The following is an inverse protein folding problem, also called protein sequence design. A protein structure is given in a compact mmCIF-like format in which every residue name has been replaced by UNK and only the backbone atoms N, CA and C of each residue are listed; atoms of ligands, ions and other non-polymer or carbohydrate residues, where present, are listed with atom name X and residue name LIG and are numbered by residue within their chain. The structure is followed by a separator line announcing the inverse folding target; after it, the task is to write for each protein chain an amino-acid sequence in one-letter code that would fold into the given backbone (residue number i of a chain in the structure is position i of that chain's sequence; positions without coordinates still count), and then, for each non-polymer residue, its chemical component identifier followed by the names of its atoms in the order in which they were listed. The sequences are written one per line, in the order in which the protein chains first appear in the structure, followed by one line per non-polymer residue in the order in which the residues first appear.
data_IF_320299801093
#
_entry.id   IF_320299801093
#
_cell.length_a   1.000
_cell.length_b   1.000
_cell.length_c   1.000
_cell.angle_alpha   90.00
_cell.angle_beta   90.00
_cell.angle_gamma   90.00
#
_symmetry.space_group_name_H-M   'P 1'
#
loop_
_entity.id
_entity.type
_entity.pdbx_description
1 polymer ?
#
# COMPACT_ATOMS: atom_id res chain seq x y z
N UNK A 1 32.17 27.51 3.34
CA UNK A 1 32.80 26.78 4.31
C UNK A 1 32.26 25.34 4.14
N UNK A 2 33.46 24.31 3.89
CA UNK A 2 32.00 22.86 3.31
C UNK A 2 31.31 22.60 4.70
N UNK A 3 30.65 21.94 4.27
CA UNK A 3 29.19 21.66 5.72
C UNK A 3 29.95 20.12 6.52
N UNK A 4 29.88 20.57 7.45
CA UNK A 4 30.92 19.75 8.22
C UNK A 4 30.29 17.75 8.60
N UNK A 5 28.90 18.08 7.90
CA UNK A 5 28.19 16.62 8.23
C UNK A 5 28.53 16.24 7.01
N UNK A 6 28.49 16.99 5.67
CA UNK A 6 28.61 16.04 4.60
C UNK A 6 29.81 15.74 4.35
N UNK A 7 30.98 16.90 5.06
CA UNK A 7 32.40 15.90 4.80
C UNK A 7 32.72 14.83 5.84
N UNK A 8 32.46 15.04 6.47
CA UNK A 8 31.78 13.20 7.81
C UNK A 8 31.69 12.11 6.93
N UNK A 9 30.42 12.79 6.35
CA UNK A 9 29.51 11.61 5.74
C UNK A 9 30.04 11.26 4.02
N UNK A 10 30.80 11.81 3.60
CA UNK A 10 31.88 11.46 2.34
C UNK A 10 32.88 11.09 2.96
N UNK A 11 33.29 11.22 4.05
CA UNK A 11 34.60 10.50 4.34
C UNK A 11 34.39 8.80 4.60
N UNK A 12 32.80 8.70 5.50
CA UNK A 12 32.49 7.29 6.03
C UNK A 12 31.73 6.36 4.43
N UNK A 13 30.81 7.48 3.75
CA UNK A 13 30.52 6.35 2.56
C UNK A 13 31.14 6.53 1.12
N UNK A 14 32.11 7.51 0.71
CA UNK A 14 32.68 7.59 -0.22
C UNK A 14 31.44 8.82 -1.29
N UNK A 15 31.95 9.04 -2.24
CA UNK A 15 31.26 9.99 -3.12
C UNK A 15 30.45 8.80 -3.89
N UNK A 16 30.41 7.76 -3.94
CA UNK A 16 28.88 7.07 -4.58
C UNK A 16 28.51 6.78 -3.65
N UNK A 17 28.53 7.30 -2.38
CA UNK A 17 27.34 6.91 -0.93
C UNK A 17 26.96 8.32 -0.66
N UNK A 18 27.20 9.81 -1.12
CA UNK A 18 26.70 10.64 -0.42
C UNK A 18 26.36 11.75 -1.78
N UNK A 19 24.94 12.06 -2.09
CA UNK A 19 24.64 12.87 -3.48
C UNK A 19 24.67 14.82 -2.96
N UNK A 20 24.90 15.27 -3.22
CA UNK A 20 25.33 16.96 -2.64
C UNK A 20 24.51 17.76 -3.70
N UNK A 21 24.68 17.72 -5.01
CA UNK A 21 24.33 17.96 -6.33
C UNK A 21 23.05 18.49 -6.40
N UNK A 22 22.08 19.49 -6.56
CA UNK A 22 20.99 19.78 -6.51
C UNK A 22 20.36 18.72 -7.98
N UNK A 23 20.66 18.59 -8.98
CA UNK A 23 20.25 17.81 -9.66
C UNK A 23 20.34 16.38 -9.31
N UNK A 24 20.94 15.48 -8.83
CA UNK A 24 21.15 14.44 -7.92
C UNK A 24 20.03 14.51 -7.16
N UNK A 25 20.01 15.19 -6.53
CA UNK A 25 18.60 15.19 -5.09
C UNK A 25 17.84 15.35 -5.58
N UNK A 26 17.26 15.70 -6.95
CA UNK A 26 15.60 16.03 -7.13
C UNK A 26 14.94 14.99 -7.22
N UNK A 27 15.16 14.45 -7.70
CA UNK A 27 14.18 12.90 -7.74
C UNK A 27 14.37 12.23 -5.96
N UNK A 28 15.11 12.64 -5.38
CA UNK A 28 14.96 11.90 -3.70
C UNK A 28 13.97 13.01 -2.78
N UNK A 29 13.51 14.44 -3.35
CA UNK A 29 12.93 15.93 -3.10
C UNK A 29 11.36 15.71 -3.01
N UNK A 30 11.08 15.22 -4.48
CA UNK A 30 9.62 15.02 -4.89
C UNK A 30 8.88 13.70 -4.42
N UNK A 31 8.44 13.61 -3.64
CA UNK A 31 6.90 12.06 -3.51
C UNK A 31 6.23 12.05 -5.27
N UNK A 32 5.74 10.14 -4.75
CA UNK A 32 5.24 10.06 -6.20
C UNK A 32 3.68 10.99 -6.65
N UNK A 33 2.88 10.94 -5.11
CA UNK A 33 1.62 12.18 -5.40
C UNK A 33 2.05 13.15 -4.49
N UNK A 34 2.41 13.11 -3.08
CA UNK A 34 2.46 13.99 -1.89
C UNK A 34 4.07 13.99 -1.94
N UNK A 35 4.04 15.51 -1.57
CA UNK A 35 5.73 16.34 -0.34
C UNK A 35 5.93 16.46 -1.84
N UNK A 36 6.77 17.72 -1.68
CA UNK A 36 8.02 18.05 -2.12
C UNK A 36 8.64 18.99 -0.80
N UNK A 37 9.88 18.72 -1.32
CA UNK A 37 10.95 19.37 -0.02
C UNK A 37 12.44 20.08 -0.73
N UNK A 38 13.18 19.82 0.47
CA UNK A 38 14.61 20.08 -0.01
C UNK A 38 15.31 19.25 1.02
N UNK A 39 16.47 18.47 0.74
CA UNK A 39 17.54 17.59 1.30
C UNK A 39 18.80 18.45 1.28
N UNK A 40 19.35 18.70 2.36
CA UNK A 40 20.39 19.14 3.18
C UNK A 40 21.78 18.06 2.29
N UNK A 41 21.67 16.75 1.88
CA UNK A 41 22.53 15.83 1.37
C UNK A 41 20.99 14.80 1.15
N UNK A 42 21.39 13.54 0.14
CA UNK A 42 21.33 12.03 0.39
C UNK A 42 22.64 11.14 0.22
N UNK A 43 22.13 10.25 1.10
CA UNK A 43 23.17 9.33 1.52
C UNK A 43 22.51 7.67 0.96
N UNK A 44 23.48 7.29 0.45
CA UNK A 44 23.15 5.70 -0.06
C UNK A 44 23.76 5.01 0.58
N UNK A 45 23.92 4.70 1.50
CA UNK A 45 24.19 2.91 2.35
C UNK A 45 23.93 1.73 1.74
N UNK A 46 25.68 0.94 1.51
CA UNK A 46 25.27 -0.05 0.35
C UNK A 46 25.03 -1.29 1.79
N UNK A 47 25.42 -0.92 2.89
CA UNK A 47 25.47 -2.23 3.83
C UNK A 47 24.63 -1.23 5.55
N UNK A 48 24.06 -2.66 5.79
CA UNK A 48 23.69 -2.31 7.38
C UNK A 48 25.17 -1.42 8.23
N UNK A 49 26.10 -1.71 8.00
CA UNK A 49 27.22 -0.73 9.15
C UNK A 49 27.14 0.68 8.23
N UNK A 50 26.98 0.87 7.33
CA UNK A 50 27.16 1.86 7.02
C UNK A 50 25.77 2.76 6.99
N UNK A 51 24.76 2.40 6.97
CA UNK A 51 23.59 2.64 7.72
C UNK A 51 23.50 3.49 8.96
N UNK A 52 24.18 2.43 9.64
CA UNK A 52 24.20 2.63 11.56
C UNK A 52 25.22 3.69 11.47
N UNK A 53 26.13 3.78 10.30
CA UNK A 53 27.58 5.11 10.72
C UNK A 53 26.80 5.89 10.19
N UNK A 54 25.77 6.55 9.44
CA UNK A 54 25.59 7.53 8.74
C UNK A 54 24.44 8.51 9.44
N UNK A 55 23.60 7.33 10.52
CA UNK A 55 22.64 7.75 11.46
C UNK A 55 23.39 8.34 12.55
N UNK A 56 24.66 7.63 13.30
CA UNK A 56 25.03 8.05 14.09
C UNK A 56 25.27 9.42 13.70
N UNK A 57 26.35 9.42 12.98
CA UNK A 57 26.78 10.75 11.76
C UNK A 57 25.85 12.18 12.11
N UNK A 58 24.70 11.75 11.39
CA UNK A 58 23.81 12.83 11.52
C UNK A 58 23.37 13.02 13.45
N UNK A 59 23.07 11.86 13.87
CA UNK A 59 22.90 12.54 15.31
C UNK A 59 24.24 13.17 15.91
N UNK A 60 25.20 13.62 15.47
CA UNK A 60 26.37 14.11 16.67
C UNK A 60 26.16 15.37 15.74
N UNK A 61 25.83 15.43 14.32
CA UNK A 61 25.66 17.13 13.94
C UNK A 61 24.33 17.93 13.71
N UNK A 62 23.36 16.49 14.89
CA UNK A 62 21.95 16.85 15.49
C UNK A 62 21.16 17.08 13.86
N UNK A 63 21.00 16.34 13.15
CA UNK A 63 20.66 16.29 11.62
C UNK A 63 19.72 15.26 12.02
N UNK A 64 18.58 15.60 11.60
CA UNK A 64 17.25 14.90 10.92
C UNK A 64 17.48 14.32 9.94
N UNK A 65 16.89 12.75 9.43
CA UNK A 65 17.09 12.01 9.02
C UNK A 65 15.35 11.22 8.10
N UNK A 66 15.35 11.72 6.75
CA UNK A 66 14.34 10.53 6.14
C UNK A 66 15.02 9.21 5.74
N UNK A 67 14.35 8.99 6.45
CA UNK A 67 14.55 6.75 5.64
C UNK A 67 13.44 7.10 4.63
N UNK A 68 13.97 6.43 3.40
CA UNK A 68 13.77 6.49 1.38
C UNK A 68 13.69 5.28 1.00
N UNK A 69 12.66 4.71 0.85
CA UNK A 69 13.04 3.41 -0.05
C UNK A 69 12.63 3.68 -1.86
N UNK A 70 11.66 2.99 -2.62
CA UNK A 70 11.56 3.48 -4.07
C UNK A 70 10.45 5.07 -4.03
N UNK A 71 10.56 5.72 -3.15
CA UNK A 71 9.78 6.42 -2.83
C UNK A 71 8.11 6.79 -3.87
N UNK A 72 7.73 5.69 -3.88
CA UNK A 72 5.91 5.15 -4.31
C UNK A 72 5.05 5.48 -2.69
N UNK A 73 5.42 5.73 -1.92
CA UNK A 73 4.40 6.14 -0.71
C UNK A 73 3.67 7.10 -1.28
N UNK A 74 2.23 7.20 -0.68
CA UNK A 74 1.04 7.80 -0.72
C UNK A 74 0.35 8.99 -0.14
N UNK A 75 1.46 9.07 1.08
CA UNK A 75 1.19 10.23 2.30
C UNK A 75 2.38 11.02 2.59
N UNK A 76 3.63 11.31 1.30
CA UNK A 76 4.84 11.78 1.74
C UNK A 76 5.57 11.60 3.01
N UNK A 77 5.94 10.07 3.28
CA UNK A 77 6.33 9.97 5.05
C UNK A 77 8.19 10.23 4.27
N UNK A 78 8.13 9.47 2.99
CA UNK A 78 9.07 9.40 2.83
C UNK A 78 10.29 10.59 2.00
N UNK A 79 9.21 12.08 1.84
CA UNK A 79 10.14 13.44 1.50
C UNK A 79 10.38 14.33 2.65
N UNK A 80 11.41 14.77 2.28
CA UNK A 80 12.31 15.44 3.28
C UNK A 80 11.24 17.01 3.19
N UNK A 81 11.10 17.63 4.42
CA UNK A 81 10.45 18.88 4.26
C UNK A 81 11.43 20.11 3.34
N UNK A 82 10.92 21.47 3.64
CA UNK A 82 11.20 22.31 2.78
C UNK A 82 12.37 22.56 3.28
N UNK A 83 12.44 22.58 4.52
CA UNK A 83 13.85 23.05 4.99
C UNK A 83 14.86 22.98 4.53
N UNK A 84 15.68 22.50 4.12
CA UNK A 84 17.05 21.84 3.19
C UNK A 84 17.64 21.58 4.59
N UNK A 85 17.43 21.24 5.64
CA UNK A 85 18.43 20.42 6.69
C UNK A 85 18.32 19.08 6.61
N UNK A 86 17.33 18.47 5.97
CA UNK A 86 17.21 17.05 6.30
C UNK A 86 17.87 16.12 5.55
N UNK A 87 18.48 15.18 5.95
CA UNK A 87 19.61 14.05 5.05
C UNK A 87 18.59 13.07 5.14
N UNK A 88 18.46 12.81 3.04
CA UNK A 88 17.66 11.65 2.78
C UNK A 88 18.81 10.34 3.02
N UNK A 89 18.11 9.36 3.85
CA UNK A 89 18.50 7.75 3.79
C UNK A 89 18.22 6.88 2.93
N UNK A 90 18.52 6.71 1.65
CA UNK A 90 18.38 6.09 0.49
C UNK A 90 18.80 5.00 0.73
N UNK A 91 18.07 3.92 0.35
CA UNK A 91 18.49 2.35 0.60
C UNK A 91 18.64 2.03 -0.99
N UNK A 92 18.67 2.63 -1.96
CA UNK A 92 18.59 2.11 -3.20
C UNK A 92 20.11 1.06 -3.39
N UNK A 93 21.26 1.58 -2.77
CA UNK A 93 22.49 0.92 -2.92
C UNK A 93 22.62 -0.43 -2.44
N UNK A 94 21.33 -1.00 -0.61
CA UNK A 94 21.92 -1.85 -0.14
C UNK A 94 20.39 -2.99 -0.67
N UNK A 95 21.39 -3.95 -1.91
CA UNK A 95 20.50 -4.39 -2.68
C UNK A 95 20.89 -6.09 -3.32
N UNK A 96 22.24 -6.26 -2.64
CA UNK A 96 22.84 -7.46 -2.73
C UNK A 96 22.56 -8.65 -2.48
N UNK A 97 21.25 -8.44 -1.64
CA UNK A 97 20.86 -9.91 -0.74
C UNK A 97 20.13 -10.53 -1.12
N UNK A 98 19.67 -11.60 -2.21
CA UNK A 98 18.84 -12.51 -2.19
C UNK A 98 18.93 -13.82 -1.63
N UNK A 99 18.52 -14.24 -0.84
CA UNK A 99 19.20 -15.63 -0.77
C UNK A 99 17.47 -16.46 0.00
N UNK A 100 17.26 -17.27 -0.93
CA UNK A 100 16.38 -18.42 -1.18
C UNK A 100 16.34 -19.69 -0.15
N UNK A 101 15.90 -19.67 0.93
CA UNK A 101 15.41 -21.65 1.04
C UNK A 101 14.29 -21.95 0.37
N UNK A 102 14.03 -22.78 -0.09
CA UNK A 102 13.27 -23.86 -0.65
C UNK A 102 12.94 -24.50 0.29
N UNK A 103 13.57 -25.21 1.01
CA UNK A 103 12.58 -26.29 1.98
C UNK A 103 12.24 -25.36 2.99
N UNK A 104 12.95 -24.29 3.59
CA UNK A 104 11.74 -23.30 4.04
C UNK A 104 10.61 -22.65 3.78
N UNK A 105 10.71 -22.68 2.34
CA UNK A 105 9.86 -21.18 1.57
C UNK A 105 9.75 -20.28 2.36
N UNK A 106 11.22 -19.60 2.53
CA UNK A 106 11.62 -18.21 2.45
C UNK A 106 12.66 -17.32 2.26
N UNK A 107 12.95 -16.05 2.34
CA UNK A 107 13.86 -15.96 1.72
C UNK A 107 14.69 -14.35 2.64
N UNK A 108 15.78 -14.33 2.98
CA UNK A 108 16.57 -13.26 3.17
C UNK A 108 16.92 -12.30 2.12
N UNK A 109 16.17 -10.87 2.59
CA UNK A 109 16.36 -10.04 1.44
C UNK A 109 16.81 -8.29 1.92
N UNK A 110 17.54 -7.88 1.04
CA UNK A 110 18.20 -6.43 1.44
C UNK A 110 17.13 -5.73 1.79
N UNK A 111 16.96 -4.85 2.30
CA UNK A 111 15.46 -3.37 2.11
C UNK A 111 15.30 -2.70 1.13
N UNK A 112 16.49 -2.36 0.62
CA UNK A 112 16.99 -1.81 -0.95
C UNK A 112 15.87 -2.95 -2.30
N UNK A 113 16.17 -3.90 -2.09
CA UNK A 113 15.71 -4.91 -2.93
C UNK A 113 13.94 -4.68 -3.70
N UNK A 114 13.85 -4.02 -4.81
CA UNK A 114 12.62 -3.98 -5.61
C UNK A 114 11.49 -5.18 -5.37
N UNK A 115 10.81 -5.27 -5.22
CA UNK A 115 9.35 -6.04 -5.14
C UNK A 115 10.00 -7.51 -6.97
N UNK A 116 9.90 -6.35 -7.78
CA UNK A 116 10.06 -6.87 -9.18
C UNK A 116 11.33 -7.68 -9.16
N UNK A 117 12.42 -6.87 -8.46
CA UNK A 117 13.69 -8.00 -8.79
C UNK A 117 13.65 -9.30 -7.46
N UNK A 118 13.08 -8.89 -6.78
CA UNK A 118 12.83 -9.92 -5.59
C UNK A 118 12.17 -11.26 -6.42
N UNK A 119 10.79 -10.91 -7.36
CA UNK A 119 10.14 -11.92 -7.93
C UNK A 119 10.60 -12.70 -9.12
N UNK A 120 11.71 -11.93 -9.74
CA UNK A 120 12.73 -12.38 -10.80
C UNK A 120 13.36 -13.46 -10.40
N UNK A 121 13.79 -13.50 -9.35
CA UNK A 121 15.01 -13.95 -8.62
C UNK A 121 14.22 -15.17 -8.08
N UNK A 122 12.86 -15.21 -7.34
CA UNK A 122 12.39 -16.30 -6.68
C UNK A 122 11.56 -17.35 -8.18
N UNK A 123 11.09 -16.28 -9.53
CA UNK A 123 10.52 -17.58 -10.36
C UNK A 123 11.23 -18.52 -10.75
N UNK A 124 12.45 -18.53 -11.18
CA UNK A 124 13.06 -19.99 -12.09
C UNK A 124 13.36 -21.02 -11.02
N UNK A 125 12.54 -20.70 -9.13
CA UNK A 125 12.49 -21.98 -8.32
C UNK A 125 11.62 -22.58 -8.07
N UNK A 126 10.23 -21.51 -8.65
CA UNK A 126 8.51 -21.65 -9.13
C UNK A 126 8.37 -21.28 -7.24
N UNK A 127 8.47 -19.96 -7.12
CA UNK A 127 8.14 -18.74 -5.57
C UNK A 127 7.68 -17.26 -6.32
N UNK A 128 7.09 -17.42 -5.63
CA UNK A 128 7.09 -15.39 -5.55
C UNK A 128 6.72 -14.92 -3.89
N UNK A 129 7.03 -13.69 -4.13
CA UNK A 129 6.45 -12.63 -3.06
C UNK A 129 5.02 -12.22 -3.40
N UNK A 130 3.94 -12.91 -2.88
CA UNK A 130 2.74 -12.50 -3.50
C UNK A 130 1.60 -11.10 -3.30
N UNK A 131 2.65 -10.29 -3.36
CA UNK A 131 2.05 -8.62 -3.37
C UNK A 131 1.98 -8.32 -4.27
N UNK A 132 0.94 -7.35 -4.56
CA UNK A 132 0.89 -7.00 -6.28
C UNK A 132 0.73 -5.57 -6.05
N UNK A 133 0.86 -4.49 -6.63
CA UNK A 133 0.82 -3.13 -6.64
C UNK A 133 0.91 -2.48 -8.03
N UNK A 134 0.35 -1.34 -7.86
CA UNK A 134 0.41 -0.42 -9.13
C UNK A 134 2.06 0.43 -9.06
N UNK A 135 2.73 -0.12 -8.54
CA UNK A 135 4.52 0.39 -7.88
C UNK A 135 5.18 -0.75 -7.87
N UNK A 136 6.48 -0.08 -8.01
CA UNK A 136 7.39 -1.42 -7.96
C UNK A 136 8.25 -0.57 -6.18
N UNK A 137 7.79 -1.03 -5.62
CA UNK A 137 8.47 -0.76 -4.07
C UNK A 137 9.63 -1.45 -3.90
N UNK A 138 10.47 -0.67 -2.87
CA UNK A 138 11.91 -1.39 -2.07
C UNK A 138 11.47 -2.38 -0.82
N UNK A 139 11.77 -3.65 -0.34
CA UNK A 139 10.97 -4.33 0.75
C UNK A 139 11.37 -3.40 1.87
N UNK A 140 12.33 -2.67 2.17
CA UNK A 140 12.24 -2.23 3.54
C UNK A 140 11.35 -1.69 3.58
N UNK A 141 10.60 0.02 2.12
CA UNK A 141 9.56 0.39 2.56
C UNK A 141 8.76 -0.03 2.70
N UNK A 142 8.36 -1.36 2.07
CA UNK A 142 7.08 -2.17 2.07
C UNK A 142 6.92 -2.64 3.53
N UNK A 143 8.05 -2.88 4.37
CA UNK A 143 7.98 -3.48 5.91
C UNK A 143 7.75 -2.50 6.34
N UNK A 144 8.38 -0.78 6.67
CA UNK A 144 8.09 -0.34 6.99
C UNK A 144 6.56 0.71 6.82
N UNK A 145 5.95 0.17 6.10
CA UNK A 145 4.21 0.88 5.44
C UNK A 145 3.39 -0.38 5.83
N UNK A 146 4.07 -1.70 6.17
CA UNK A 146 2.72 -2.90 6.10
C UNK A 146 2.32 -2.79 4.62
N UNK A 147 2.69 -2.93 3.34
CA UNK A 147 2.24 -2.89 2.21
C UNK A 147 1.45 -3.92 2.27
N UNK A 148 -0.08 -4.16 1.85
CA UNK A 148 -0.83 -4.82 1.59
C UNK A 148 -0.95 -5.01 -0.24
N UNK A 149 -1.78 -5.26 -0.85
CA UNK A 149 -2.03 -5.25 -2.19
C UNK A 149 -3.46 -6.31 -2.32
N UNK A 150 -3.43 -6.43 -4.07
CA UNK A 150 -5.06 -7.15 -4.56
C UNK A 150 -4.98 -8.22 -3.86
N UNK A 151 -3.94 -9.23 -3.69
CA UNK A 151 -4.05 -10.79 -3.25
C UNK A 151 -4.13 -10.21 -1.91
N UNK A 152 -4.24 -9.85 -0.72
CA UNK A 152 -4.47 -10.05 0.79
C UNK A 152 -5.23 -10.94 1.25
N UNK A 153 -6.26 -11.09 0.66
CA UNK A 153 -7.47 -12.69 0.71
C UNK A 153 -6.66 -13.36 1.11
N UNK A 154 -5.71 -13.97 -0.20
CA UNK A 154 -5.46 -15.50 0.46
C UNK A 154 -3.99 -15.34 0.85
N UNK A 155 -3.04 -13.92 0.38
CA UNK A 155 -1.46 -14.59 0.97
C UNK A 155 -1.07 -13.32 2.24
N UNK A 156 -2.07 -12.51 2.47
CA UNK A 156 -2.21 -11.41 3.83
C UNK A 156 -1.28 -10.13 2.96
N UNK A 157 -0.40 -9.38 4.31
CA UNK A 157 0.36 -8.25 3.70
C UNK A 157 1.46 -8.45 4.34
N UNK A 158 2.48 -7.91 4.07
CA UNK A 158 3.76 -8.09 4.61
C UNK A 158 4.19 -8.41 6.14
N UNK A 159 3.44 -7.87 7.41
CA UNK A 159 2.90 -8.06 8.55
C UNK A 159 3.30 -9.46 8.93
N UNK A 160 1.91 -10.30 7.64
CA UNK A 160 1.78 -11.32 7.43
C UNK A 160 3.05 -12.62 8.02
N UNK A 161 3.84 -11.65 6.34
CA UNK A 161 4.48 -12.80 5.96
C UNK A 161 6.19 -12.90 6.56
N UNK A 162 6.30 -11.42 7.24
CA UNK A 162 7.49 -11.57 7.97
C UNK A 162 8.05 -12.69 9.23
N UNK A 163 9.19 -12.95 9.10
CA UNK A 163 9.61 -13.72 9.99
C UNK A 163 10.63 -13.39 10.37
N UNK A 164 11.13 -12.57 10.39
CA UNK A 164 12.76 -11.88 10.76
C UNK A 164 13.01 -10.46 10.39
N UNK A 165 13.70 -9.99 10.97
CA UNK A 165 14.09 -8.27 10.22
C UNK A 165 15.28 -7.89 11.20
N UNK A 166 16.08 -7.21 10.60
CA UNK A 166 17.29 -6.09 10.49
C UNK A 166 17.13 -4.47 10.33
N UNK A 167 16.82 -3.76 11.73
CA UNK A 167 16.77 -2.39 11.78
C UNK A 167 17.64 -1.93 12.40
N UNK A 168 18.36 -0.87 11.56
CA UNK A 168 19.14 0.67 12.33
C UNK A 168 18.17 1.33 13.13
N UNK A 169 18.93 1.50 14.37
CA UNK A 169 17.87 2.50 15.61
C UNK A 169 18.39 3.82 15.44
N UNK A 170 17.98 4.50 15.30
CA UNK A 170 17.82 6.27 15.11
C UNK A 170 19.27 6.78 15.64
N UNK A 171 19.75 6.21 16.79
CA UNK A 171 21.22 6.41 17.51
C UNK A 171 22.34 5.45 16.90
N UNK A 172 22.23 4.33 15.55
CA UNK A 172 22.87 3.25 14.98
C UNK A 172 23.36 2.10 15.60
N UNK A 173 22.42 1.99 17.16
CA UNK A 173 21.98 0.63 17.62
C UNK A 173 21.66 -0.35 16.17
N UNK A 174 21.92 -1.66 15.79
CA UNK A 174 21.65 -2.30 15.38
C UNK A 174 20.91 -3.44 16.05
N UNK A 175 19.34 -3.46 15.22
CA UNK A 175 18.50 -5.25 16.33
C UNK A 175 18.80 -5.96 15.21
N UNK A 176 18.81 -7.16 15.34
CA UNK A 176 18.66 -8.19 14.28
C UNK A 176 18.17 -9.54 14.66
N UNK A 177 17.01 -9.53 13.85
CA UNK A 177 16.24 -10.82 14.76
C UNK A 177 16.06 -11.69 13.27
N UNK A 178 16.66 -11.99 12.55
CA UNK A 178 16.70 -12.57 11.04
C UNK A 178 16.64 -13.80 11.64
N UNK A 179 15.71 -14.51 11.68
CA UNK A 179 15.27 -16.20 12.35
C UNK A 179 14.65 -16.39 10.91
N UNK A 180 14.43 -17.68 10.35
CA UNK A 180 13.58 -17.96 9.86
C UNK A 180 12.34 -19.06 10.26
N UNK A 181 11.97 -18.84 11.62
CA UNK A 181 11.57 -19.45 12.18
C UNK A 181 9.96 -19.17 12.19
N UNK A 182 8.93 -19.90 11.56
CA UNK A 182 7.75 -19.88 11.87
C UNK A 182 6.85 -20.43 13.22
N UNK A 183 7.70 -20.69 13.83
CA UNK A 183 7.10 -20.88 15.67
C UNK A 183 8.28 -20.36 16.05
N UNK A 184 8.06 -18.92 16.92
CA UNK A 184 8.92 -18.24 17.88
C UNK A 184 8.49 -17.95 18.85
N UNK A 185 7.91 -18.53 20.01
CA UNK A 185 7.36 -18.01 20.92
C UNK A 185 8.22 -17.84 22.34
N UNK A 186 9.39 -17.38 22.43
CA UNK A 186 10.48 -16.76 23.37
C UNK A 186 10.14 -15.31 23.90
N UNK A 187 9.05 -14.60 23.81
CA UNK A 187 9.23 -13.42 23.98
C UNK A 187 8.07 -12.40 23.13
N UNK A 188 8.44 -11.11 23.63
CA UNK A 188 7.70 -10.13 22.98
C UNK A 188 7.82 -10.45 21.01
N UNK A 189 7.23 -10.47 20.50
CA UNK A 189 7.33 -10.62 18.61
C UNK A 189 7.93 -9.29 18.48
N UNK A 190 8.90 -8.43 18.36
CA UNK A 190 9.69 -7.31 19.12
C UNK A 190 9.63 -7.19 17.19
N UNK A 191 9.75 -7.97 15.90
CA UNK A 191 9.60 -7.91 14.84
C UNK A 191 9.05 -6.54 14.27
N UNK A 192 7.20 -6.97 15.04
CA UNK A 192 6.37 -6.03 14.59
C UNK A 192 6.46 -4.58 14.94
N UNK A 193 7.36 -4.36 15.72
CA UNK A 193 6.88 -3.21 16.32
C UNK A 193 7.58 -2.18 15.29
N UNK A 194 8.39 -2.48 14.05
CA UNK A 194 8.75 -1.47 13.00
C UNK A 194 8.40 -1.63 11.75
N UNK A 195 6.97 -2.75 11.71
CA UNK A 195 5.73 -2.53 11.21
C UNK A 195 4.97 -1.91 10.61
N UNK A 196 4.61 -0.95 9.72
CA UNK A 196 3.69 0.37 9.75
C UNK A 196 3.99 1.17 10.61
N UNK A 197 5.35 1.65 10.96
CA UNK A 197 5.92 2.36 11.18
C UNK A 197 6.04 3.89 10.45
N UNK A 198 6.38 3.64 9.27
CA UNK A 198 6.88 4.74 8.04
C UNK A 198 8.05 4.88 8.51
N UNK A 199 8.97 4.33 9.30
CA UNK A 199 10.31 4.44 9.38
C UNK A 199 10.98 5.29 10.65
N UNK A 200 10.09 5.79 11.28
CA UNK A 200 10.39 6.23 12.50
C UNK A 200 11.28 5.88 13.99
N UNK A 201 11.11 4.66 13.64
CA UNK A 201 11.40 3.35 14.81
C UNK A 201 12.59 2.96 14.34
N UNK A 202 12.98 3.51 13.21
CA UNK A 202 14.25 2.59 12.76
C UNK A 202 14.21 2.63 11.19
N UNK A 203 15.55 2.21 10.48
CA UNK A 203 15.55 1.67 9.22
C UNK A 203 15.38 0.52 9.00
N UNK A 204 14.88 -0.42 8.27
CA UNK A 204 14.97 -1.51 7.70
C UNK A 204 15.54 -1.83 6.60
N UNK A 205 17.03 -3.10 7.24
CA UNK A 205 18.20 -2.70 6.30
C UNK A 205 17.82 -4.39 6.04
N UNK A 206 17.37 -5.78 6.19
CA UNK A 206 17.01 -6.68 5.89
C UNK A 206 15.37 -7.18 6.50
N UNK A 207 15.32 -8.51 5.62
CA UNK A 207 13.80 -8.92 6.11
C UNK A 207 14.38 -10.26 5.61
N UNK A 208 13.84 -11.12 6.64
CA UNK A 208 13.49 -12.52 6.77
C UNK A 208 11.76 -12.46 5.86
N UNK A 209 11.68 -13.10 4.72
CA UNK A 209 9.95 -12.99 4.19
C UNK A 209 9.41 -14.41 3.92
N UNK A 210 8.62 -14.87 4.08
CA UNK A 210 7.78 -15.98 3.82
C UNK A 210 7.34 -15.90 2.20
N UNK A 211 7.50 -16.86 1.36
CA UNK A 211 7.58 -16.80 -0.08
C UNK A 211 6.42 -17.98 -0.49
N UNK A 212 5.57 -17.68 -1.06
CA UNK A 212 4.63 -18.27 -1.89
C UNK A 212 4.57 -19.03 -3.17
N UNK A 213 4.50 -20.36 -2.86
CA UNK A 213 4.69 -21.15 -4.37
C UNK A 213 3.90 -20.67 -5.71
N UNK A 214 4.50 -20.24 -7.07
CA UNK A 214 4.04 -20.18 -8.08
C UNK A 214 2.75 -20.41 -8.44
N UNK A 215 1.61 -19.94 -8.60
CA UNK A 215 0.36 -20.60 -8.85
C UNK A 215 0.10 -21.26 -10.26
N UNK A 216 -0.25 -22.14 -10.52
CA UNK A 216 -0.19 -22.83 -11.92
C UNK A 216 -1.30 -22.42 -12.73
N UNK A 217 -2.37 -22.52 -12.07
CA UNK A 217 -3.46 -21.71 -12.70
C UNK A 217 -4.03 -20.65 -12.11
N UNK A 218 -4.87 -19.55 -12.76
CA UNK A 218 -5.26 -18.69 -12.40
C UNK A 218 -6.60 -18.65 -13.28
N UNK A 219 -8.12 -18.29 -12.86
CA UNK A 219 -9.47 -18.41 -13.29
C UNK A 219 -9.72 -17.06 -12.98
N UNK A 220 -10.51 -16.20 -13.84
CA UNK A 220 -11.04 -14.74 -13.36
C UNK A 220 -12.11 -14.56 -14.19
N UNK A 221 -13.47 -13.62 -13.58
CA UNK A 221 -14.37 -13.81 -13.98
C UNK A 221 -14.43 -12.37 -13.72
N UNK A 222 -15.39 -11.61 -13.92
CA UNK A 222 -16.04 -10.25 -13.49
C UNK A 222 -17.56 -9.94 -13.73
N UNK A 223 -18.13 -9.75 -12.52
CA UNK A 223 -19.73 -9.86 -11.68
C UNK A 223 -20.46 -8.76 -11.97
N UNK A 224 -21.49 -8.89 -12.19
CA UNK A 224 -22.56 -7.24 -12.45
C UNK A 224 -22.73 -7.62 -11.37
N UNK A 225 -23.15 -6.55 -10.51
CA UNK A 225 -23.65 -6.75 -9.66
C UNK A 225 -24.25 -5.29 -8.96
N UNK A 226 -25.73 -5.24 -8.88
CA UNK A 226 -26.56 -4.19 -9.07
C UNK A 226 -26.61 -3.35 -7.80
N UNK A 227 -25.67 -3.72 -6.56
CA UNK A 227 -25.98 -2.76 -5.57
C UNK A 227 -24.65 -3.58 -4.30
N UNK A 228 -24.10 -2.44 -3.17
CA UNK A 228 -23.38 -3.39 -2.33
C UNK A 228 -23.69 -4.67 -1.79
N UNK A 229 -24.98 -4.86 -1.60
CA UNK A 229 -25.42 -5.88 -0.90
C UNK A 229 -25.27 -7.18 -1.41
N UNK A 230 -25.44 -7.00 -2.62
CA UNK A 230 -24.91 -8.13 -4.01
C UNK A 230 -23.76 -8.49 -4.33
N UNK A 231 -22.75 -7.86 -4.02
CA UNK A 231 -21.40 -7.63 -3.64
C UNK A 231 -21.14 -8.36 -2.60
N UNK A 232 -21.73 -8.06 -1.68
CA UNK A 232 -21.35 -9.12 -0.32
C UNK A 232 -21.87 -10.67 -0.12
N UNK A 233 -22.96 -10.88 -0.61
CA UNK A 233 -23.55 -11.81 -1.19
C UNK A 233 -22.61 -12.83 -2.01
N UNK A 234 -21.91 -12.34 -2.92
CA UNK A 234 -21.34 -12.93 -4.19
C UNK A 234 -19.98 -13.43 -3.04
N UNK A 235 -19.15 -12.02 -1.94
CA UNK A 235 -18.21 -12.20 -1.48
C UNK A 235 -18.30 -13.71 -0.46
N UNK A 236 -19.51 -13.47 -0.23
CA UNK A 236 -20.18 -15.17 1.21
C UNK A 236 -20.07 -16.31 0.61
N UNK A 237 -20.67 -16.84 -0.99
CA UNK A 237 -20.92 -17.20 -1.97
C UNK A 237 -19.45 -18.08 -1.86
N UNK A 238 -18.43 -17.16 -2.28
CA UNK A 238 -16.88 -17.51 -2.97
C UNK A 238 -16.43 -17.75 -1.82
N UNK A 239 -16.43 -17.12 -0.69
CA UNK A 239 -15.48 -17.68 0.61
C UNK A 239 -16.55 -19.20 1.01
N UNK A 240 -17.03 -19.26 1.13
CA UNK A 240 -17.90 -20.67 1.10
C UNK A 240 -17.59 -22.12 0.90
N UNK A 241 -17.23 -21.55 -0.82
CA UNK A 241 -16.93 -22.71 -1.53
C UNK A 241 -15.74 -22.93 -2.13
N UNK A 242 -15.04 -21.48 -2.08
CA UNK A 242 -13.92 -21.30 -3.06
C UNK A 242 -12.69 -20.63 -2.17
N UNK A 243 -13.06 -20.47 -0.83
CA UNK A 243 -11.64 -19.42 -0.01
C UNK A 243 -10.32 -19.81 0.09
N UNK A 244 -10.04 -21.08 0.22
CA UNK A 244 -8.87 -21.62 0.14
C UNK A 244 -7.93 -21.43 -1.91
N UNK A 245 -8.51 -21.31 -2.69
CA UNK A 245 -8.49 -20.95 -3.50
C UNK A 245 -8.75 -19.38 -4.13
N UNK A 246 -9.77 -18.36 -3.40
CA UNK A 246 -10.06 -16.81 -3.90
C UNK A 246 -8.73 -15.79 -3.69
N UNK A 247 -8.07 -15.53 -4.54
CA UNK A 247 -7.08 -14.80 -4.73
C UNK A 247 -7.26 -13.49 -4.41
N UNK A 248 -8.69 -12.56 -5.51
CA UNK A 248 -8.51 -11.14 -5.46
C UNK A 248 -9.90 -11.47 -5.25
N UNK A 249 -10.77 -10.19 -4.64
CA UNK A 249 -11.95 -9.95 -4.90
C UNK A 249 -11.96 -8.02 -4.97
N UNK A 250 -12.00 -7.50 -5.99
CA UNK A 250 -11.78 -6.22 -6.73
C UNK A 250 -13.26 -5.41 -7.04
N UNK A 251 -13.82 -4.59 -6.10
CA UNK A 251 -14.74 -3.76 -6.75
C UNK A 251 -14.60 -2.54 -7.60
N UNK A 252 -15.36 -2.13 -8.93
CA UNK A 252 -15.17 -1.34 -9.51
C UNK A 252 -16.53 -0.59 -9.64
N UNK A 253 -16.57 0.77 -9.31
CA UNK A 253 -17.71 1.44 -9.41
C UNK A 253 -18.15 1.69 -10.47
N UNK A 254 -19.18 1.72 -11.45
CA UNK A 254 -19.95 2.73 -12.93
C UNK A 254 -18.98 3.59 -13.14
N UNK A 255 -18.91 4.60 -11.87
CA UNK A 255 -18.77 6.23 -12.01
C UNK A 255 -16.76 6.19 -12.73
N UNK A 256 -16.17 4.72 -11.90
CA UNK A 256 -15.02 4.50 -11.67
C UNK A 256 -14.55 4.24 -13.19
N UNK A 257 -15.53 2.78 -13.92
CA UNK A 257 -15.22 2.35 -15.13
C UNK A 257 -15.37 3.25 -16.77
N UNK A 258 -16.78 4.20 -16.56
CA UNK A 258 -17.60 5.13 -17.27
C UNK A 258 -15.73 6.19 -17.76
N UNK A 259 -15.35 6.71 -16.29
CA UNK A 259 -13.59 7.35 -16.56
C UNK A 259 -12.34 6.18 -17.50
N UNK A 260 -12.16 5.23 -16.68
CA UNK A 260 -11.50 4.16 -17.82
C UNK A 260 -12.10 3.83 -18.89
N UNK A 261 -13.08 4.02 -19.75
CA UNK A 261 -13.93 3.40 -21.32
C UNK A 261 -13.63 5.12 -22.22
N UNK A 262 -13.37 6.35 -20.79
CA UNK A 262 -13.17 7.43 -21.61
C UNK A 262 -11.66 7.64 -22.08
N UNK A 263 -10.81 7.10 -21.26
CA UNK A 263 -9.32 7.42 -21.46
C UNK A 263 -8.73 6.60 -21.83
N UNK A 264 -9.30 5.23 -21.60
CA UNK A 264 -8.40 3.95 -22.64
C UNK A 264 -9.87 3.41 -23.37
N UNK A 265 -10.00 3.70 -24.50
CA UNK A 265 -10.82 3.58 -25.86
C UNK A 265 -10.63 1.84 -26.08
N UNK A 266 -9.27 1.43 -26.23
CA UNK A 266 -8.94 0.52 -26.99
C UNK A 266 -9.39 -0.81 -25.54
N UNK A 267 -10.22 -0.62 -24.59
CA UNK A 267 -10.39 -1.51 -23.51
C UNK A 267 -11.69 -2.25 -24.17
N UNK A 268 -12.03 -2.95 -23.89
CA UNK A 268 -13.08 -3.98 -24.39
C UNK A 268 -13.89 -3.58 -23.26
N UNK A 269 -15.63 -3.66 -23.54
CA UNK A 269 -16.61 -3.23 -22.59
C UNK A 269 -16.74 -4.70 -22.08
N UNK A 270 -17.01 -5.06 -20.68
CA UNK A 270 -17.43 -6.53 -20.58
C UNK A 270 -18.70 -6.34 -21.21
N UNK A 271 -19.69 -5.73 -20.53
CA UNK A 271 -21.21 -5.38 -20.21
C UNK A 271 -21.56 -5.02 -21.18
N UNK A 272 -22.59 -5.13 -21.39
CA UNK A 272 -24.18 -3.67 -22.73
C UNK A 272 -23.81 -2.63 -21.70
N UNK A 273 -24.35 -2.56 -20.84
CA UNK A 273 -24.48 -1.49 -20.00
C UNK A 273 -23.86 -1.69 -18.69
N UNK A 274 -23.51 -0.55 -17.92
CA UNK A 274 -21.73 -0.76 -16.72
C UNK A 274 -23.07 -1.15 -15.49
N UNK A 275 -22.78 -1.93 -14.93
CA UNK A 275 -23.70 -2.31 -13.50
C UNK A 275 -22.88 -1.33 -12.43
N UNK A 276 -23.98 -1.07 -11.79
CA UNK A 276 -23.31 -0.06 -10.43
C UNK A 276 -22.06 -0.38 -9.37
N UNK A 277 -21.50 -1.99 -9.75
CA UNK A 277 -20.34 -2.15 -9.13
C UNK A 277 -19.55 -3.57 -9.87
N UNK A 278 -19.01 -3.87 -11.13
CA UNK A 278 -18.31 -4.74 -11.76
C UNK A 278 -17.24 -5.01 -10.25
N UNK A 279 -17.84 -6.35 -10.12
CA UNK A 279 -16.60 -7.29 -9.55
C UNK A 279 -15.74 -7.80 -9.94
N UNK A 280 -14.53 -8.08 -10.08
CA UNK A 280 -13.61 -8.77 -10.48
C UNK A 280 -13.35 -9.79 -9.46
N UNK A 281 -13.11 -11.15 -9.54
CA UNK A 281 -13.24 -12.28 -8.68
C UNK A 281 -11.97 -12.98 -9.74
N UNK A 282 -10.51 -13.49 -8.83
CA UNK A 282 -9.69 -14.43 -9.42
C UNK A 282 -9.40 -15.43 -8.27
N UNK A 283 -9.21 -16.82 -8.69
CA UNK A 283 -9.09 -17.98 -8.52
C UNK A 283 -7.31 -18.11 -8.59
N UNK A 284 -6.94 -18.92 -7.69
CA UNK A 284 -5.38 -19.39 -7.97
C UNK A 284 -5.30 -20.44 -7.14
N UNK A 285 -4.52 -21.48 -7.77
CA UNK A 285 -3.89 -22.85 -7.38
C UNK A 285 -2.46 -23.30 -8.01
N UNK A 286 -1.89 -24.10 -7.04
CA UNK A 286 -0.66 -24.66 -7.41
C UNK A 286 -1.12 -26.14 -7.71
N UNK A 287 -2.12 -26.48 -8.04
CA UNK A 287 -2.79 -28.08 -8.26
C UNK A 287 -2.16 -27.50 -10.15
N UNK A 288 -2.33 -29.20 -10.86
CA UNK A 288 -2.08 -29.03 -12.33
C UNK A 288 -3.85 -28.90 -12.72
N UNK A 289 -4.10 -28.55 -13.63
CA UNK A 289 -5.31 -28.59 -14.21
C UNK A 289 -6.03 -29.83 -14.46
N UNK A 290 -5.20 -31.02 -14.68
CA UNK A 290 -6.03 -32.53 -14.62
C UNK A 290 -6.25 -32.49 -12.95
N UNK A 291 -5.71 -32.02 -12.33
CA UNK A 291 -6.28 -32.61 -10.81
C UNK A 291 -7.61 -31.58 -10.26
N UNK A 292 -7.50 -30.32 -10.80
CA UNK A 292 -8.20 -29.09 -10.71
C UNK A 292 -8.38 -28.20 -11.76
N UNK A 293 -9.89 -28.45 -12.32
CA UNK A 293 -10.26 -27.11 -13.36
C UNK A 293 -10.61 -25.82 -12.70
N UNK A 294 -9.65 -24.54 -12.65
CA UNK A 294 -10.24 -23.58 -11.99
C UNK A 294 -11.52 -22.99 -12.79
N UNK A 295 -11.35 -23.00 -13.70
CA UNK A 295 -12.35 -22.18 -15.06
C UNK A 295 -13.77 -22.69 -14.94
N UNK A 296 -13.64 -23.85 -14.97
CA UNK A 296 -14.85 -24.67 -14.98
C UNK A 296 -15.79 -24.97 -13.20
N UNK A 297 -14.62 -24.87 -12.39
CA UNK A 297 -15.44 -24.55 -10.92
C UNK A 297 -15.71 -23.74 -10.55
N UNK A 298 -14.99 -21.66 -11.46
CA UNK A 298 -15.47 -20.65 -11.16
C UNK A 298 -17.13 -20.82 -12.06
N UNK A 299 -16.54 -21.51 -13.90
CA UNK A 299 -17.84 -21.41 -14.16
C UNK A 299 -19.62 -22.19 -13.40
N UNK A 300 -19.16 -23.25 -12.78
CA UNK A 300 -20.28 -23.89 -12.01
C UNK A 300 -20.63 -23.49 -10.70
N UNK A 301 -19.57 -22.17 -9.92
CA UNK A 301 -20.15 -21.74 -8.83
C UNK A 301 -21.24 -20.43 -9.37
N UNK A 302 -20.00 -19.75 -10.01
CA UNK A 302 -21.09 -18.41 -10.61
C UNK A 302 -22.15 -18.38 -11.19
N UNK A 303 -22.38 -19.74 -12.23
CA UNK A 303 -23.69 -20.12 -12.73
C UNK A 303 -24.68 -19.95 -11.66
N UNK A 304 -24.60 -21.16 -10.75
CA UNK A 304 -25.44 -21.34 -9.84
C UNK A 304 -25.47 -20.33 -8.83
N UNK A 305 -24.26 -19.54 -8.63
CA UNK A 305 -25.34 -18.12 -7.66
C UNK A 305 -26.00 -16.93 -8.96
N UNK A 306 -25.59 -17.00 -10.21
CA UNK A 306 -26.03 -16.25 -10.92
C UNK A 306 -27.94 -16.49 -10.79
N UNK A 307 -28.40 -18.18 -11.30
CA UNK A 307 -29.40 -18.55 -10.62
C UNK A 307 -30.25 -17.90 -9.41
N UNK A 308 -29.52 -18.34 -8.25
CA UNK A 308 -30.20 -17.71 -7.21
C UNK A 308 -30.15 -16.36 -6.83
N UNK A 309 -29.03 -15.36 -7.58
CA UNK A 309 -29.53 -14.16 -7.39
C UNK A 309 -30.09 -13.28 -8.21
N UNK A 310 -30.82 -13.74 -8.82
CA UNK A 310 -31.60 -13.46 -9.68
C UNK A 310 -31.22 -11.96 -10.72
N UNK A 311 -32.01 -10.83 -10.10
CA UNK A 311 -31.58 -9.27 -10.45
C UNK A 311 -30.46 -8.86 -10.13
N UNK A 312 -30.15 -9.26 -8.90
CA UNK A 312 -29.31 -8.59 -7.96
C UNK A 312 -27.53 -8.57 -8.74
N UNK A 313 -27.96 -9.71 -10.06
CA UNK A 313 -26.28 -10.34 -10.52
C UNK A 313 -26.76 -10.43 -11.93
N UNK A 314 -27.14 -9.27 -12.93
CA UNK A 314 -27.76 -9.76 -13.91
C UNK A 314 -26.99 -9.99 -15.07
N UNK A 315 -25.28 -10.26 -14.66
CA UNK A 315 -24.78 -10.82 -15.69
C UNK A 315 -23.20 -11.25 -15.13
N UNK A 316 -22.85 -12.23 -15.98
CA UNK A 316 -21.04 -12.54 -15.49
C UNK A 316 -20.52 -12.78 -16.56
N UNK A 317 -19.45 -12.60 -16.60
CA UNK A 317 -18.23 -12.73 -17.88
C UNK A 317 -17.44 -13.41 -17.63
N UNK A 318 -16.87 -14.91 -17.90
CA UNK A 318 -15.49 -15.33 -17.71
C UNK A 318 -14.33 -14.67 -18.82
N UNK A 319 -13.39 -14.26 -18.25
CA UNK A 319 -12.40 -14.44 -19.33
C UNK A 319 -10.86 -14.31 -19.09
N UNK A 320 -10.08 -14.35 -19.99
CA UNK A 320 -8.92 -13.82 -19.88
C UNK A 320 -8.33 -12.63 -18.30
N UNK A 321 -7.90 -13.14 -17.55
CA UNK A 321 -7.43 -12.01 -16.84
C UNK A 321 -6.91 -10.60 -16.57
N UNK A 322 -5.75 -10.66 -17.41
CA UNK A 322 -5.17 -9.82 -18.14
C UNK A 322 -6.21 -8.66 -18.46
N UNK A 323 -7.28 -8.63 -19.25
CA UNK A 323 -8.47 -7.77 -19.56
C UNK A 323 -9.01 -7.09 -18.43
N UNK A 324 -8.89 -7.74 -17.81
CA UNK A 324 -10.31 -7.68 -16.16
C UNK A 324 -9.14 -7.24 -15.10
N UNK A 325 -7.64 -7.24 -15.06
CA UNK A 325 -6.68 -6.09 -14.92
C UNK A 325 -6.42 -4.69 -15.05
N UNK A 326 -6.65 -5.27 -16.42
CA UNK A 326 -6.10 -3.36 -16.69
C UNK A 326 -6.98 -2.47 -16.42
N UNK A 327 -8.34 -3.07 -16.61
CA UNK A 327 -9.44 -1.89 -16.23
C UNK A 327 -9.35 -1.73 -14.79
N UNK A 328 -9.06 -2.68 -13.77
CA UNK A 328 -8.67 -1.72 -12.35
C UNK A 328 -7.24 -0.92 -12.68
N UNK A 329 -6.53 -1.23 -13.02
CA UNK A 329 -4.67 -0.35 -12.86
C UNK A 329 -5.05 1.03 -13.84
N UNK A 330 -6.19 0.78 -14.18
CA UNK A 330 -6.17 2.03 -15.05
C UNK A 330 -7.17 3.33 -14.54
N UNK A 331 -7.45 2.67 -13.77
CA UNK A 331 -8.41 3.53 -13.27
C UNK A 331 -8.01 4.57 -12.00
N UNK A 332 -7.32 4.87 -11.58
CA UNK A 332 -6.85 5.97 -11.08
C UNK A 332 -5.93 6.97 -11.88
N UNK A 333 -5.20 6.43 -13.29
CA UNK A 333 -4.99 7.47 -13.94
C UNK A 333 -6.23 7.94 -14.72
N UNK A 334 -6.88 7.63 -14.93
CA UNK A 334 -8.40 7.83 -15.91
C UNK A 334 -8.60 8.98 -14.77
N UNK A 335 -9.30 8.46 -13.77
CA UNK A 335 -10.01 9.38 -12.68
C UNK A 335 -9.46 10.89 -12.69
N UNK A 336 -7.78 11.04 -12.27
CA UNK A 336 -7.13 12.34 -12.92
C UNK A 336 -7.13 13.32 -14.10
N UNK A 337 -7.54 12.48 -14.92
CA UNK A 337 -7.95 12.65 -16.32
C UNK A 337 -9.55 13.61 -16.47
N UNK A 338 -10.10 13.19 -15.52
CA UNK A 338 -11.73 13.53 -15.50
C UNK A 338 -12.03 15.39 -14.84
N UNK A 339 -10.90 15.43 -14.10
CA UNK A 339 -11.30 17.19 -13.17
C UNK A 339 -10.46 16.57 -12.03
N UNK A 340 -10.69 17.65 -10.95
CA UNK A 340 -10.31 17.77 -9.65
C UNK A 340 -10.78 16.63 -8.56
N UNK A 341 -9.62 15.98 -8.12
CA UNK A 341 -9.78 14.93 -7.06
C UNK A 341 -9.23 14.79 -6.31
N UNK A 342 -10.25 13.98 -5.27
CA UNK A 342 -10.28 13.44 -3.52
C UNK A 342 -9.94 12.58 -3.54
N UNK A 343 -9.04 11.97 -3.41
CA UNK A 343 -8.86 10.69 -2.89
C UNK A 343 -8.71 10.34 -1.39
N UNK A 344 -9.22 9.03 -1.10
CA UNK A 344 -9.30 8.78 0.18
C UNK A 344 -8.96 6.90 0.07
N UNK A 345 -8.35 6.27 1.41
CA UNK A 345 -7.47 5.25 1.47
C UNK A 345 -8.75 4.88 2.71
N UNK A 346 -9.65 4.09 2.64
CA UNK A 346 -10.55 3.61 4.28
C UNK A 346 -10.56 2.46 3.95
N UNK A 347 -11.08 1.57 5.09
CA UNK A 347 -11.51 1.00 5.38
C UNK A 347 -12.35 0.97 6.91
N UNK A 348 -13.68 -0.06 6.56
CA UNK A 348 -14.21 -0.19 7.48
C UNK A 348 -14.75 -1.69 7.92
N UNK A 349 -15.02 -2.13 8.78
CA UNK A 349 -16.32 -3.91 8.44
C UNK A 349 -16.65 -3.57 7.24
N UNK A 350 -16.01 -4.84 6.78
CA UNK A 350 -16.82 -5.48 5.10
C UNK A 350 -18.41 -5.24 5.34
N UNK A 351 -18.69 -5.73 6.06
CA UNK A 351 -20.51 -5.90 6.39
C UNK A 351 -20.87 -4.51 6.50
N UNK A 352 -20.42 -3.38 6.46
CA UNK A 352 -20.73 -1.88 6.11
C UNK A 352 -20.28 -0.85 4.96
N UNK A 353 -19.57 -1.82 4.44
CA UNK A 353 -19.36 -0.94 3.03
C UNK A 353 -20.52 -0.42 2.27
N UNK A 354 -21.20 -1.73 2.20
CA UNK A 354 -22.61 -0.85 1.41
C UNK A 354 -23.37 0.41 2.04
N UNK A 355 -23.40 -0.13 3.19
CA UNK A 355 -24.31 1.44 3.65
C UNK A 355 -23.60 2.17 3.90
N UNK A 356 -21.94 2.35 4.42
CA UNK A 356 -20.92 3.55 4.32
C UNK A 356 -20.91 4.17 2.89
N UNK A 357 -20.80 3.62 1.91
CA UNK A 357 -21.16 3.92 0.77
C UNK A 357 -22.11 4.90 -0.05
N UNK A 358 -23.57 3.95 0.86
CA UNK A 358 -24.71 4.88 0.43
C UNK A 358 -24.71 6.04 1.05
N UNK A 359 -24.23 5.98 2.91
CA UNK A 359 -24.29 7.10 3.50
C UNK A 359 -23.11 8.48 2.83
N UNK A 360 -22.20 8.02 1.97
CA UNK A 360 -21.09 9.13 1.30
C UNK A 360 -21.73 9.69 -0.21
N UNK A 361 -22.67 9.07 -0.45
CA UNK A 361 -23.42 9.25 -2.19
C UNK A 361 -24.60 9.98 -1.47
N UNK A 362 -25.25 9.78 -0.02
CA UNK A 362 -26.12 10.81 0.42
C UNK A 362 -25.92 12.18 1.09
N UNK A 363 -25.12 12.34 1.31
CA UNK A 363 -23.88 13.38 1.77
C UNK A 363 -23.83 14.54 0.45
N UNK A 364 -23.04 13.70 -0.16
CA UNK A 364 -22.98 14.53 -2.05
C UNK A 364 -24.48 14.64 -2.04
N UNK A 365 -24.94 13.85 -2.34
CA UNK A 365 -26.32 13.98 -2.80
C UNK A 365 -27.39 15.83 -2.56
N UNK A 366 -26.90 15.67 -0.91
CA UNK A 366 -27.60 16.59 -0.16
C UNK A 366 -26.42 18.43 -0.42
N UNK A 367 -25.42 17.80 -0.20
CA UNK A 367 -24.73 19.18 -0.43
C UNK A 367 -23.77 19.64 -1.52
N UNK A 368 -23.44 18.33 -2.61
CA UNK A 368 -22.03 18.53 -3.27
C UNK A 368 -22.75 17.76 -4.78
N UNK A 369 -23.67 17.88 -5.10
CA UNK A 369 -24.48 17.36 -6.18
C UNK A 369 -23.75 17.31 -7.41
N UNK A 370 -22.77 18.03 -7.70
CA UNK A 370 -21.93 18.47 -8.94
C UNK A 370 -20.30 16.96 -8.80
N UNK A 371 -20.17 16.58 -7.33
CA UNK A 371 -19.24 15.93 -6.81
C UNK A 371 -19.58 14.29 -6.93
N UNK A 372 -18.71 13.69 -7.90
CA UNK A 372 -18.89 12.18 -8.11
C UNK A 372 -18.14 11.09 -7.47
N UNK A 373 -18.85 10.05 -6.72
CA UNK A 373 -18.64 9.23 -6.18
C UNK A 373 -18.13 7.77 -7.35
N UNK A 374 -16.24 8.03 -6.79
CA UNK A 374 -15.78 6.77 -7.72
C UNK A 374 -15.25 6.02 -7.13
N UNK A 375 -15.87 5.07 -6.57
CA UNK A 375 -14.91 4.28 -5.52
C UNK A 375 -14.88 2.93 -6.18
N UNK A 376 -13.36 2.36 -6.07
CA UNK A 376 -13.28 0.67 -6.65
C UNK A 376 -12.26 0.20 -5.17
N UNK A 377 -11.79 -0.89 -5.57
CA UNK A 377 -10.79 -1.44 -4.50
C UNK A 377 -10.99 -2.57 -3.68
N UNK A 378 -10.69 -2.77 -2.54
CA UNK A 378 -10.31 -4.01 -2.21
C UNK A 378 -11.68 -4.08 -0.75
N UNK A 379 -12.66 -4.39 -1.65
CA UNK A 379 -13.92 -4.81 -0.90
C UNK A 379 -14.04 -6.37 0.01
N UNK A 380 -12.80 -6.94 -0.68
CA UNK A 380 -12.78 -8.77 -0.20
C UNK A 380 -12.39 -8.73 1.80
N UNK A 381 -11.53 -7.57 1.59
CA UNK A 381 -10.97 -7.05 3.23
C UNK A 381 -11.79 -5.89 4.03
N UNK A 382 -12.26 -4.99 3.25
CA UNK A 382 -13.10 -4.07 4.11
C UNK A 382 -12.27 -2.88 3.32
N UNK A 383 -11.58 -2.84 2.56
CA UNK A 383 -11.05 -1.80 2.02
C UNK A 383 -11.46 -1.04 1.00
N UNK A 384 -11.13 0.21 1.08
CA UNK A 384 -12.08 1.07 -0.66
C UNK A 384 -10.72 1.98 -0.67
N UNK A 385 -10.63 2.41 -1.64
CA UNK A 385 -9.94 3.61 -2.79
C UNK A 385 -11.65 4.04 -2.97
N UNK A 386 -12.18 5.29 -2.29
CA UNK A 386 -12.77 5.85 -2.63
C UNK A 386 -12.84 7.14 -2.83
N UNK A 387 -12.53 7.66 -4.05
CA UNK A 387 -12.56 9.04 -4.65
C UNK A 387 -13.83 9.83 -5.18
N UNK A 388 -13.70 11.26 -4.90
CA UNK A 388 -14.32 12.41 -5.37
C UNK A 388 -13.67 13.06 -6.35
N UNK A 389 -14.67 13.08 -7.31
CA UNK A 389 -14.10 13.56 -8.75
C UNK A 389 -15.20 14.88 -9.32
N UNK A 390 -14.82 15.93 -9.56
CA UNK A 390 -15.40 17.07 -9.87
C UNK A 390 -14.76 18.19 -10.99
N UNK A 391 -15.77 18.67 -11.81
CA UNK A 391 -15.06 19.65 -12.54
C UNK A 391 -15.22 21.10 -11.57
N UNK A 392 -13.82 21.57 -11.43
CA UNK A 392 -13.67 23.16 -10.52
C UNK A 392 -14.27 24.21 -11.13
N UNK A 393 -14.64 24.51 -12.20
CA UNK A 393 -15.38 25.37 -13.21
C UNK A 393 -16.84 25.33 -13.13
N UNK A 394 -17.68 23.94 -12.95
CA UNK A 394 -18.79 23.70 -12.55
C UNK A 394 -19.34 24.18 -11.26
N UNK A 395 -18.29 23.66 -10.42
CA UNK A 395 -18.50 23.84 -9.14
C UNK A 395 -18.67 25.46 -8.79
N UNK A 396 -18.19 26.11 -9.20
CA UNK A 396 -17.68 27.53 -8.87
C UNK A 396 -16.59 27.90 -7.65
N UNK A 397 -16.15 27.29 -7.19
CA UNK A 397 -15.44 27.21 -6.09
C UNK A 397 -13.75 26.48 -6.40
N UNK A 398 -12.52 26.89 -5.57
CA UNK A 398 -11.55 26.43 -5.58
C UNK A 398 -11.07 25.21 -4.60
N UNK A 399 -10.62 24.14 -5.55
CA UNK A 399 -10.47 22.67 -5.26
C UNK A 399 -9.83 22.20 -3.81
N UNK A 400 -9.15 23.59 -3.18
CA UNK A 400 -8.98 23.64 -1.79
C UNK A 400 -9.99 23.43 -0.85
N UNK A 401 -11.20 24.57 -0.97
CA UNK A 401 -12.50 24.48 -0.50
C UNK A 401 -13.19 23.45 -0.58
N UNK A 402 -13.12 23.00 -1.46
CA UNK A 402 -14.32 21.62 -1.40
C UNK A 402 -12.98 20.63 -0.98
N UNK A 403 -11.95 20.47 -1.14
CA UNK A 403 -11.25 19.49 -0.41
C UNK A 403 -11.34 19.66 1.18
N UNK A 404 -11.33 20.97 1.76
CA UNK A 404 -11.40 21.30 2.71
C UNK A 404 -12.74 21.20 3.53
N UNK A 405 -14.26 20.85 2.61
CA UNK A 405 -15.04 20.86 3.25
C UNK A 405 -15.21 19.17 3.61
N UNK A 406 -15.14 18.70 2.34
CA UNK A 406 -15.53 17.01 2.46
C UNK A 406 -14.20 16.49 3.28
N UNK A 407 -13.06 16.32 3.17
CA UNK A 407 -12.37 15.38 3.51
C UNK A 407 -12.72 15.40 5.48
N UNK A 408 -12.75 16.31 5.65
CA UNK A 408 -12.79 15.94 7.38
C UNK A 408 -14.52 14.82 7.38
N UNK A 409 -15.16 15.12 6.65
CA UNK A 409 -16.73 15.00 6.77
C UNK A 409 -16.54 13.29 6.49
N UNK A 410 -15.72 12.84 4.93
CA UNK A 410 -15.67 11.34 5.06
C UNK A 410 -14.98 10.57 6.36
N UNK A 411 -13.72 11.28 6.43
CA UNK A 411 -12.90 10.57 7.71
C UNK A 411 -13.55 10.64 8.88
N UNK A 412 -15.12 11.32 9.66
CA UNK A 412 -15.59 11.08 10.53
C UNK A 412 -16.41 10.26 10.48
N UNK A 413 -17.22 10.47 9.23
CA UNK A 413 -17.96 9.12 8.63
C UNK A 413 -17.71 8.06 8.83
N UNK A 414 -16.38 7.64 8.03
CA UNK A 414 -15.59 6.58 8.13
C UNK A 414 -15.06 5.68 9.65
N UNK A 415 -14.04 6.78 10.78
CA UNK A 415 -13.81 6.53 11.94
C UNK A 415 -14.77 6.16 12.48
N UNK A 416 -15.43 7.45 13.32
CA UNK A 416 -16.43 7.61 14.00
C UNK A 416 -17.95 6.91 13.82
N UNK A 417 -17.95 6.89 12.38
CA UNK A 417 -20.05 6.86 11.91
C UNK A 417 -19.78 4.71 11.55
N UNK A 418 -18.83 4.50 11.23
CA UNK A 418 -18.51 2.78 10.95
C UNK A 418 -17.27 2.19 11.80
N UNK A 419 -16.50 2.64 12.84
CA UNK A 419 -15.34 2.17 13.44
C UNK A 419 -13.96 1.54 12.88
N UNK A 420 -13.91 2.43 11.49
CA UNK A 420 -13.29 2.30 10.26
C UNK A 420 -12.24 3.40 10.54
N UNK A 421 -11.07 3.42 9.52
CA UNK A 421 -9.75 3.99 9.15
C UNK A 421 -9.68 4.80 8.32
N UNK A 422 -9.20 5.92 8.29
CA UNK A 422 -8.88 6.97 7.67
C UNK A 422 -7.65 6.56 6.71
N UNK A 423 -6.65 5.47 6.91
CA UNK A 423 -5.68 5.13 6.12
C UNK A 423 -5.66 3.39 6.03
N UNK A 424 -6.32 2.58 5.37
CA UNK A 424 -6.39 1.21 4.81
C UNK A 424 -4.63 0.75 4.78
N UNK A 425 -4.04 1.20 3.50
CA UNK A 425 -3.09 0.65 3.41
C UNK A 425 -1.96 1.41 3.44
N UNK A 426 -2.10 3.29 2.97
CA UNK A 426 -1.18 4.26 2.36
C UNK A 426 0.05 4.15 4.29
N UNK A 427 -0.49 4.30 5.28
CA UNK A 427 -0.19 4.41 6.34
C UNK A 427 -0.16 6.16 6.72
N UNK A 428 0.19 6.40 7.68
CA UNK A 428 0.64 7.75 8.27
C UNK A 428 1.82 8.25 7.14
N UNK A 429 2.01 9.80 7.01
CA UNK A 429 2.82 10.81 7.13
C UNK A 429 1.99 11.94 7.22
N UNK A 430 3.00 12.88 6.41
CA UNK A 430 3.00 14.84 6.76
C UNK A 430 1.19 15.13 5.92
N UNK A 431 0.82 14.01 4.74
CA UNK A 431 -0.17 14.42 4.26
C UNK A 431 -1.71 14.37 4.79
N UNK A 432 -1.31 13.13 6.15
CA UNK A 432 -2.75 12.62 6.69
C UNK A 432 -2.11 12.33 8.44
N UNK A 433 -1.27 13.57 8.90
CA UNK A 433 -0.86 13.70 10.06
C UNK A 433 -1.70 13.86 11.12
N UNK A 434 -2.71 15.11 10.85
CA UNK A 434 -3.80 15.66 11.40
C UNK A 434 -4.84 14.78 11.89
N UNK A 435 -4.95 13.60 11.25
CA UNK A 435 -5.89 12.45 11.03
C UNK A 435 -5.53 11.40 12.21
N UNK A 436 -4.31 11.23 12.32
CA UNK A 436 -3.64 10.51 13.20
C UNK A 436 -3.84 11.22 14.87
N UNK A 437 -3.26 12.38 14.91
CA UNK A 437 -3.52 13.10 16.13
C UNK A 437 -5.07 13.71 16.48
N UNK A 438 -5.93 13.28 15.47
CA UNK A 438 -7.44 13.22 15.77
C UNK A 438 -7.72 11.89 16.57
N UNK A 439 -7.81 10.89 15.85
CA UNK A 439 -8.15 9.80 15.69
C UNK A 439 -7.80 8.34 16.73
N UNK A 440 -6.54 9.10 17.00
CA UNK A 440 -5.54 7.53 17.84
C UNK A 440 -5.68 7.99 18.98
N UNK A 441 -6.24 6.75 19.43
CA UNK A 441 -6.05 6.86 21.55
C UNK A 441 -4.55 7.21 21.94
N UNK A 442 -5.20 8.13 22.88
CA UNK A 442 -3.87 8.56 23.76
C UNK A 442 -3.46 7.52 24.49
N UNK A 443 -3.73 6.80 25.07
CA UNK A 443 -2.31 5.16 25.45
C UNK A 443 -1.84 4.71 23.99
N UNK A 444 -2.23 4.52 23.08
CA UNK A 444 -1.40 4.65 21.69
C UNK A 444 -0.80 5.34 21.66
N UNK A 445 -0.48 6.15 21.52
CA UNK A 445 0.46 7.55 21.20
C UNK A 445 1.57 7.32 22.60
N UNK A 446 1.00 7.20 23.98
CA UNK A 446 2.25 7.34 24.82
C UNK A 446 2.68 6.14 24.68
N UNK A 447 2.33 4.67 24.67
CA UNK A 447 3.13 3.78 23.65
C UNK A 447 4.20 3.60 22.56
N UNK A 448 3.75 4.48 21.64
CA UNK A 448 4.13 5.02 20.65
C UNK A 448 5.71 6.05 21.10
N UNK A 449 5.55 6.82 22.10
CA UNK A 449 6.33 7.48 22.84
C UNK A 449 7.54 6.74 23.28
N UNK A 450 7.20 6.57 23.97
CA UNK A 450 8.14 5.22 25.31
C UNK A 450 8.57 4.58 24.03
N UNK A 451 8.09 3.78 23.36
CA UNK A 451 9.10 3.61 21.49
C UNK A 451 10.32 3.88 21.10
N UNK A 452 9.56 5.32 20.78
CA UNK A 452 10.35 6.36 20.29
C UNK A 452 11.62 6.89 21.22
N UNK A 453 11.30 6.79 22.21
CA UNK A 453 12.45 7.40 23.14
C UNK A 453 13.39 5.78 22.99
N UNK A 454 12.96 4.71 22.94
CA UNK A 454 14.02 3.85 22.71
C UNK A 454 14.81 3.54 21.42
N UNK A 455 13.63 4.08 20.70
CA UNK A 455 14.48 3.62 19.00
C UNK A 455 15.36 4.64 18.21
N UNK A 456 14.83 5.80 18.75
CA UNK A 456 15.29 7.31 18.29
C UNK A 456 15.20 8.26 19.21
N UNK A 457 16.16 8.17 20.36
CA UNK A 457 16.29 9.36 21.44
C UNK A 457 16.27 10.76 21.60
N UNK A 458 16.59 11.11 19.72
CA UNK A 458 17.04 12.38 19.53
C UNK A 458 16.07 12.90 18.83
N UNK A 459 14.53 11.97 18.64
CA UNK A 459 13.55 12.45 17.27
C UNK A 459 13.85 12.87 15.97
N UNK A 460 15.07 11.99 15.62
CA UNK A 460 15.69 12.66 14.01
C UNK A 460 15.07 11.77 12.79
N UNK A 461 14.19 10.86 13.23
CA UNK A 461 13.91 9.79 12.21
C UNK A 461 12.46 10.09 11.65
N UNK A 462 12.48 10.26 10.08
CA UNK A 462 11.35 10.82 9.27
C UNK A 462 10.65 11.91 9.89
N UNK A 463 9.56 12.25 8.78
CA UNK A 463 8.89 13.00 8.99
C UNK A 463 6.90 13.09 9.79
N UNK A 464 6.80 11.80 10.64
CA UNK A 464 5.83 11.56 11.05
C UNK A 464 5.89 11.34 12.66
N UNK A 465 4.96 12.08 13.44
CA UNK A 465 4.98 11.57 14.51
C UNK A 465 4.25 10.77 14.96
N UNK A 466 4.16 9.59 15.87
CA UNK A 466 3.30 8.48 16.22
C UNK A 466 3.21 8.80 18.21
N UNK A 467 3.80 9.58 18.31
CA UNK A 467 3.45 9.91 20.10
C UNK A 467 2.61 10.90 20.12
#
# INVERSE_FOLDING_TARGET
MTDALVAALLRSLGDRGVLTGEADRARFETGWRYGKGKARCVVRPASTAEVASALRLCGEHGARVVPQGANTGLVAASTPDASGDMVVLSLERLNQTIELDRAGRTVLVDGGVLLSQLNEALAPHGFWFPVDLGADPQLGGMVATNTGGTRLLKYGDVRHNLLGIEVVLGDGRVLTQLNRLRKNNTGLDSKHLFVGTTGVFGVVTRAVLQVAPLPKQRAVALVACRDGDAVLALLGALEQDLGDVLSAFEVMSANALTAVFAHQPNLRRPFGELPRYATLVELSSTLPGEALALDAVLETLLGAFLESAGDAVPDIVLGKGDEFWQMRHHISESLRSEGKMLAFDISVPRSALPAFTQDVERLLAADWPLVRLCDYGHWGDGGTHLNLVWNEAAIGRPAAEVVAALQPRIYELAVRGYAGSYSAEHGVGPHNQRYYDLYTDAVVKQLCGLLGDFCDPGDRLGTVRLA
#
